data_IF_590376552424
#
_entry.id   IF_590376552424
#
_cell.length_a   1.000
_cell.length_b   1.000
_cell.length_c   1.000
_cell.angle_alpha   90.00
_cell.angle_beta   90.00
_cell.angle_gamma   90.00
#
_symmetry.space_group_name_H-M   'P 1'
#
loop_
_entity.id
_entity.type
_entity.pdbx_description
1 polymer ?
#
# COMPACT_ATOMS: atom_id res chain seq x y z
N UNK A 1 -21.51 -9.27 -14.37
CA UNK A 1 -20.24 -9.27 -13.98
C UNK A 1 -20.21 -8.21 -12.80
N UNK A 2 -19.05 -8.36 -11.94
CA UNK A 2 -19.11 -7.71 -10.78
C UNK A 2 -18.64 -6.02 -11.19
N UNK A 3 -19.29 -5.43 -10.12
CA UNK A 3 -19.56 -3.72 -10.51
C UNK A 3 -18.22 -2.92 -10.30
N UNK A 4 -17.37 -3.60 -9.14
CA UNK A 4 -15.88 -3.26 -9.32
C UNK A 4 -15.18 -3.45 -9.71
N UNK A 5 -15.06 -4.31 -10.68
CA UNK A 5 -14.58 -5.12 -12.02
C UNK A 5 -14.66 -4.18 -13.12
N UNK A 6 -15.67 -3.86 -13.30
CA UNK A 6 -16.26 -2.71 -14.65
C UNK A 6 -15.68 -1.38 -14.37
N UNK A 7 -15.56 -0.88 -13.15
CA UNK A 7 -15.00 0.40 -12.90
C UNK A 7 -13.86 0.20 -12.52
N UNK A 8 -12.63 -0.28 -12.41
CA UNK A 8 -11.49 -0.64 -13.19
C UNK A 8 -11.19 -0.67 -14.39
N UNK A 9 -11.93 -1.29 -15.23
CA UNK A 9 -12.00 -1.34 -16.62
C UNK A 9 -12.26 -0.25 -17.20
N UNK A 10 -12.80 1.26 -16.52
CA UNK A 10 -12.95 1.78 -17.22
C UNK A 10 -11.99 3.01 -17.22
N UNK A 11 -10.93 2.72 -16.16
CA UNK A 11 -9.92 3.36 -15.41
C UNK A 11 -8.99 3.04 -17.09
N UNK A 12 -8.69 1.71 -17.26
CA UNK A 12 -7.96 1.08 -18.93
C UNK A 12 -7.89 2.25 -19.97
N UNK A 13 -8.73 2.72 -20.13
CA UNK A 13 -9.52 3.46 -21.59
C UNK A 13 -9.01 2.83 -22.55
N UNK A 14 -9.58 1.46 -22.88
CA UNK A 14 -9.26 0.66 -23.67
C UNK A 14 -11.00 -0.09 -24.07
N UNK A 15 -11.07 -1.11 -25.25
CA UNK A 15 -12.41 -1.48 -25.68
C UNK A 15 -11.93 -2.74 -24.92
N UNK A 16 -13.26 -3.35 -24.04
CA UNK A 16 -13.60 -4.34 -23.21
C UNK A 16 -12.19 -5.67 -23.99
N UNK A 17 -11.64 -5.91 -22.56
CA UNK A 17 -11.08 -7.36 -23.03
C UNK A 17 -11.72 -8.74 -23.36
N UNK A 18 -11.24 -8.88 -24.62
CA UNK A 18 -11.89 -10.62 -25.86
C UNK A 18 -11.62 -11.79 -24.78
N UNK A 19 -10.38 -11.75 -23.93
CA UNK A 19 -10.11 -12.98 -22.83
C UNK A 19 -11.36 -13.43 -22.08
N UNK A 20 -11.62 -14.89 -21.76
CA UNK A 20 -12.38 -14.85 -20.90
C UNK A 20 -11.79 -14.86 -19.51
N UNK A 21 -12.78 -14.35 -18.18
CA UNK A 21 -12.53 -13.80 -17.26
C UNK A 21 -13.50 -14.70 -16.39
N UNK A 22 -12.90 -15.52 -15.85
CA UNK A 22 -13.82 -16.33 -14.77
C UNK A 22 -13.53 -16.01 -13.34
N UNK A 23 -14.62 -15.89 -12.81
CA UNK A 23 -14.20 -15.48 -10.80
C UNK A 23 -14.58 -16.91 -9.82
N UNK A 24 -14.26 -17.71 -9.84
CA UNK A 24 -14.43 -18.45 -9.05
C UNK A 24 -15.03 -18.61 -7.46
N UNK A 25 -15.90 -19.03 -7.05
CA UNK A 25 -16.74 -18.93 -5.94
C UNK A 25 -17.05 -17.42 -4.91
N UNK A 26 -17.26 -17.57 -3.67
CA UNK A 26 -17.92 -16.38 -3.52
C UNK A 26 -17.43 -16.00 -1.84
N UNK A 27 -18.01 -14.94 -1.33
CA UNK A 27 -17.90 -14.18 0.21
C UNK A 27 -19.50 -15.22 0.47
N UNK A 28 -18.65 -15.28 2.44
CA UNK A 28 -18.06 -14.91 2.89
C UNK A 28 -16.79 -15.48 2.76
N UNK A 29 -15.49 -15.38 2.36
CA UNK A 29 -14.53 -16.15 3.08
C UNK A 29 -13.64 -16.16 4.43
N UNK A 30 -13.66 -14.49 4.52
CA UNK A 30 -13.24 -14.11 6.13
C UNK A 30 -14.64 -13.88 6.76
N UNK A 31 -14.14 -13.74 8.43
CA UNK A 31 -15.63 -13.24 9.13
C UNK A 31 -15.55 -11.82 9.48
N UNK A 32 -16.27 -11.21 8.37
CA UNK A 32 -16.33 -10.32 8.01
C UNK A 32 -17.91 -9.84 7.49
N UNK A 33 -18.83 -8.33 7.44
CA UNK A 33 -19.58 -8.17 6.62
C UNK A 33 -19.46 -7.92 5.01
N UNK A 34 -18.42 -7.75 4.83
CA UNK A 34 -18.00 -7.21 3.72
C UNK A 34 -17.16 -8.35 2.62
N UNK A 35 -17.93 -7.84 1.32
CA UNK A 35 -17.54 -8.80 0.67
C UNK A 35 -15.98 -8.74 0.15
N UNK A 36 -14.91 -9.25 1.07
CA UNK A 36 -13.25 -8.84 0.59
C UNK A 36 -12.70 -9.68 -0.45
N UNK A 37 -13.10 -10.86 -0.63
CA UNK A 37 -12.99 -11.77 -1.40
C UNK A 37 -12.95 -11.59 -3.18
N UNK A 38 -14.25 -11.24 -2.75
CA UNK A 38 -14.98 -10.54 -4.69
C UNK A 38 -14.18 -9.34 -4.73
N UNK A 39 -14.21 -8.54 -3.73
CA UNK A 39 -13.36 -7.17 -3.78
C UNK A 39 -11.87 -7.09 -4.59
N UNK A 40 -11.54 -8.01 -3.62
CA UNK A 40 -9.96 -8.10 -4.19
C UNK A 40 -9.90 -9.62 -5.57
N UNK A 41 -10.82 -10.17 -5.91
CA UNK A 41 -10.71 -11.11 -6.84
C UNK A 41 -10.81 -9.70 -8.36
N UNK A 42 -11.29 -9.10 -8.09
CA UNK A 42 -12.15 -7.67 -9.13
C UNK A 42 -10.72 -7.12 -9.19
N UNK A 43 -9.84 -6.85 -8.58
CA UNK A 43 -8.33 -6.07 -8.66
C UNK A 43 -7.43 -6.79 -8.86
N UNK A 44 -7.50 -8.33 -8.52
CA UNK A 44 -6.66 -9.09 -9.67
C UNK A 44 -6.86 -9.18 -10.86
N UNK A 45 -8.47 -9.36 -11.24
CA UNK A 45 -8.75 -9.15 -12.81
C UNK A 45 -8.25 -8.09 -13.25
N UNK A 46 -8.53 -7.24 -12.79
CA UNK A 46 -7.83 -5.81 -13.34
C UNK A 46 -6.53 -5.98 -13.85
N UNK A 47 -5.77 -6.81 -12.43
CA UNK A 47 -3.92 -6.66 -12.59
C UNK A 47 -3.59 -7.56 -14.00
N UNK A 48 -4.43 -8.83 -14.34
CA UNK A 48 -4.55 -9.62 -15.06
C UNK A 48 -4.57 -9.28 -16.40
N UNK A 49 -5.92 -8.55 -16.77
CA UNK A 49 -5.88 -7.67 -17.98
C UNK A 49 -4.98 -6.90 -18.29
N UNK A 50 -4.49 -6.15 -17.17
CA UNK A 50 -3.54 -5.00 -17.56
C UNK A 50 -2.10 -5.52 -17.77
N UNK A 51 -1.70 -7.05 -17.06
CA UNK A 51 -0.73 -7.68 -17.50
C UNK A 51 -0.77 -8.24 -18.80
N UNK A 52 -1.98 -8.62 -19.14
CA UNK A 52 -2.67 -9.43 -20.78
C UNK A 52 -2.12 -8.42 -21.31
N UNK A 53 -2.58 -6.69 -21.39
CA UNK A 53 -2.36 -6.03 -22.39
C UNK A 53 -0.94 -5.59 -22.59
N UNK A 54 0.41 -5.56 -21.43
CA UNK A 54 1.74 -5.71 -21.87
C UNK A 54 2.07 -6.69 -22.76
N UNK A 55 1.68 -7.90 -22.37
CA UNK A 55 1.50 -9.77 -22.88
C UNK A 55 1.47 -9.22 -24.45
N UNK A 56 -0.11 -8.23 -25.00
CA UNK A 56 -0.26 -8.66 -26.32
C UNK A 56 0.87 -7.55 -26.92
N UNK A 57 0.82 -6.21 -26.59
CA UNK A 57 1.58 -5.62 -27.15
C UNK A 57 2.99 -6.10 -27.51
N UNK A 58 3.68 -7.03 -26.33
CA UNK A 58 4.94 -8.09 -27.18
C UNK A 58 4.54 -9.16 -27.75
N UNK A 59 3.76 -9.26 -27.79
CA UNK A 59 3.61 -11.05 -28.11
C UNK A 59 2.47 -10.95 -29.14
N UNK A 60 1.41 -10.27 -29.49
CA UNK A 60 0.40 -10.24 -29.95
C UNK A 60 -0.87 -11.17 -29.32
N UNK A 61 -0.30 -12.23 -28.55
CA UNK A 61 -1.62 -12.91 -27.59
C UNK A 61 -1.60 -12.75 -26.29
N UNK A 62 -2.94 -12.90 -25.85
CA UNK A 62 -4.06 -12.90 -24.75
C UNK A 62 -3.69 -14.39 -24.01
N UNK A 63 -4.26 -13.90 -22.58
CA UNK A 63 -4.37 -15.39 -22.05
C UNK A 63 -5.80 -15.54 -21.14
N UNK A 64 -6.63 -16.43 -21.36
CA UNK A 64 -7.75 -16.31 -20.07
C UNK A 64 -7.75 -16.63 -18.81
N UNK A 65 -8.31 -15.63 -18.07
CA UNK A 65 -8.05 -15.43 -16.55
C UNK A 65 -8.90 -16.37 -15.90
N UNK A 66 -8.47 -16.64 -14.39
CA UNK A 66 -9.16 -17.68 -13.88
C UNK A 66 -8.96 -16.71 -11.98
N UNK A 67 -9.76 -16.76 -11.68
CA UNK A 67 -9.20 -15.89 -10.11
C UNK A 67 -10.23 -16.75 -9.15
N UNK A 68 -9.31 -17.57 -8.13
CA UNK A 68 -10.08 -17.87 -7.33
C UNK A 68 -10.48 -16.84 -6.04
N UNK A 69 -11.86 -16.42 -5.74
CA UNK A 69 -12.30 -15.89 -4.64
C UNK A 69 -11.95 -15.71 -3.20
N UNK A 70 -11.91 -17.31 -2.83
CA UNK A 70 -10.91 -17.46 -1.55
C UNK A 70 -9.41 -17.35 -1.73
N UNK A 71 -9.00 -17.56 -2.61
CA UNK A 71 -7.50 -17.04 -3.02
C UNK A 71 -7.17 -15.45 -2.83
N UNK A 72 -8.06 -14.83 -3.11
CA UNK A 72 -7.98 -13.53 -3.35
C UNK A 72 -8.17 -12.93 -1.76
N UNK A 73 -9.48 -13.61 -1.20
CA UNK A 73 -9.72 -12.99 -0.14
C UNK A 73 -7.93 -13.54 1.36
N UNK A 74 -7.13 -14.59 0.96
CA UNK A 74 -6.06 -15.33 1.60
C UNK A 74 -5.29 -14.05 1.40
N UNK A 75 -4.91 -13.43 -0.06
CA UNK A 75 -4.00 -12.95 0.03
C UNK A 75 -4.33 -11.41 0.64
N UNK A 76 -5.29 -11.04 1.02
CA UNK A 76 -5.14 -9.62 1.85
C UNK A 76 -4.69 -9.96 3.78
N UNK A 77 -4.07 -11.46 3.61
CA UNK A 77 -3.50 -11.59 4.83
C UNK A 77 -2.30 -12.26 4.77
N UNK A 78 -1.93 -12.36 3.66
CA UNK A 78 -0.83 -13.59 3.30
C UNK A 78 0.56 -12.99 4.15
N UNK A 79 0.80 -12.51 5.14
CA UNK A 79 1.86 -12.32 6.23
C UNK A 79 1.36 -13.39 6.97
N UNK A 80 0.68 -13.71 7.41
CA UNK A 80 0.38 -15.25 8.19
C UNK A 80 0.36 -16.52 7.52
N UNK A 81 0.53 -16.53 6.52
CA UNK A 81 0.69 -17.88 6.14
C UNK A 81 2.34 -18.14 5.65
N UNK A 82 3.80 -17.17 6.02
CA UNK A 82 4.31 -17.03 5.34
C UNK A 82 5.64 -17.84 6.55
N UNK A 83 6.00 -18.69 6.63
CA UNK A 83 7.13 -19.49 7.42
C UNK A 83 8.62 -19.40 6.60
N UNK A 84 9.80 -18.76 7.63
CA UNK A 84 10.94 -19.12 7.07
C UNK A 84 11.45 -19.98 7.63
N UNK A 85 11.97 -21.24 6.67
CA UNK A 85 12.50 -22.11 7.27
C UNK A 85 13.80 -21.91 7.08
N UNK A 86 14.80 -22.47 8.59
CA UNK A 86 16.18 -22.17 8.72
C UNK A 86 17.22 -22.93 8.12
N UNK A 87 17.18 -22.48 7.40
CA UNK A 87 18.50 -23.18 6.66
C UNK A 87 19.82 -23.18 7.51
N UNK A 88 20.46 -23.96 8.48
CA UNK A 88 21.75 -23.52 9.34
C UNK A 88 22.98 -23.10 7.99
N UNK A 89 23.01 -22.07 7.22
CA UNK A 89 23.90 -21.87 6.29
C UNK A 89 24.23 -20.65 6.24
N UNK A 90 23.18 -19.53 7.28
CA UNK A 90 23.65 -18.58 7.27
C UNK A 90 24.20 -18.28 8.97
N UNK A 91 24.44 -18.07 9.19
CA UNK A 91 25.35 -17.75 10.61
C UNK A 91 24.68 -16.85 11.44
N UNK A 92 23.52 -15.87 10.42
CA UNK A 92 22.26 -15.44 11.36
C UNK A 92 21.24 -15.88 11.83
N UNK A 93 21.46 -16.07 12.87
CA UNK A 93 19.68 -17.11 14.10
C UNK A 93 18.96 -16.19 13.69
N UNK A 94 18.40 -16.62 12.65
CA UNK A 94 16.91 -16.01 12.27
C UNK A 94 15.48 -16.86 12.89
N UNK A 95 16.14 -17.26 14.01
CA UNK A 95 15.51 -18.31 14.95
C UNK A 95 15.33 -16.80 16.21
N UNK A 96 14.50 -16.72 16.63
CA UNK A 96 14.54 -15.74 17.55
C UNK A 96 15.65 -14.85 18.00
N UNK A 97 15.78 -13.95 17.07
CA UNK A 97 15.97 -12.42 17.57
C UNK A 97 14.49 -12.10 18.14
N UNK A 98 14.62 -12.22 19.64
CA UNK A 98 13.10 -12.32 20.43
C UNK A 98 12.38 -11.58 19.56
N UNK A 99 11.40 -12.44 19.11
CA UNK A 99 10.01 -11.84 18.54
C UNK A 99 9.52 -12.23 19.64
N UNK A 100 9.33 -10.39 20.54
CA UNK A 100 8.44 -10.66 22.08
C UNK A 100 7.13 -10.52 21.51
N UNK A 101 6.17 -11.55 21.76
CA UNK A 101 5.17 -12.01 21.26
C UNK A 101 4.66 -11.30 22.23
N UNK A 102 4.84 -10.87 23.33
CA UNK A 102 3.87 -10.11 24.67
C UNK A 102 3.78 -8.41 23.80
N UNK A 103 5.12 -8.55 23.26
CA UNK A 103 5.17 -6.73 23.03
C UNK A 103 3.99 -6.33 21.79
N UNK A 104 4.28 -7.23 20.69
CA UNK A 104 3.39 -7.20 19.61
C UNK A 104 1.73 -7.79 19.88
N UNK A 105 1.39 -8.57 20.93
CA UNK A 105 0.22 -8.80 21.30
C UNK A 105 -0.60 -7.35 22.01
N UNK A 106 0.13 -6.74 22.84
CA UNK A 106 0.35 -5.38 23.08
C UNK A 106 -0.31 -4.60 22.21
N UNK A 107 1.23 -4.31 21.39
CA UNK A 107 1.12 -3.30 20.33
C UNK A 107 -0.52 -3.25 18.91
N UNK A 108 -0.60 -4.59 19.40
CA UNK A 108 -2.14 -5.02 17.99
C UNK A 108 -2.91 -4.61 18.96
N UNK A 109 -3.14 -5.15 20.32
CA UNK A 109 -4.54 -4.50 21.26
C UNK A 109 -4.42 -3.06 21.56
N UNK A 110 -3.62 -2.19 21.37
CA UNK A 110 -3.00 -0.67 21.42
C UNK A 110 -3.58 -0.60 20.24
N UNK A 111 -3.63 -0.88 19.09
CA UNK A 111 -3.78 -0.71 18.01
C UNK A 111 -5.48 -1.28 17.48
N UNK A 112 -6.37 -0.90 18.03
CA UNK A 112 -7.71 -1.31 18.12
C UNK A 112 -8.65 0.13 18.45
N UNK A 113 -9.66 0.38 18.40
CA UNK A 113 -10.61 1.47 18.61
C UNK A 113 -11.08 1.33 20.18
N UNK A 114 -10.54 2.31 20.94
CA UNK A 114 -11.23 2.35 22.12
C UNK A 114 -11.77 3.24 22.98
N UNK A 115 -13.03 3.10 23.83
CA UNK A 115 -13.78 4.25 24.40
C UNK A 115 -13.08 5.86 24.44
N UNK A 116 -13.90 6.57 24.50
CA UNK A 116 -13.63 7.99 24.82
C UNK A 116 -14.64 8.67 25.65
N UNK A 117 -14.31 9.76 26.11
CA UNK A 117 -15.08 10.49 27.14
C UNK A 117 -16.75 11.02 26.75
N UNK A 118 -16.65 11.30 25.30
CA UNK A 118 -17.61 11.79 24.96
C UNK A 118 -18.86 10.38 24.40
N UNK A 119 -18.43 9.65 24.68
CA UNK A 119 -18.86 8.08 24.03
C UNK A 119 -18.87 7.92 22.64
N UNK A 120 -17.62 8.46 22.15
CA UNK A 120 -17.76 7.96 20.97
C UNK A 120 -15.97 6.71 20.92
N UNK A 121 -15.07 6.52 19.73
CA UNK A 121 -14.30 5.61 19.91
C UNK A 121 -13.24 6.30 19.35
N UNK A 122 -11.47 5.88 19.47
CA UNK A 122 -10.50 6.35 19.05
C UNK A 122 -9.70 5.47 18.78
N UNK A 123 -9.15 5.11 17.44
CA UNK A 123 -8.15 4.07 17.48
C UNK A 123 -6.56 4.89 17.46
N UNK A 124 -5.77 4.69 18.40
CA UNK A 124 -4.56 5.20 18.23
C UNK A 124 -3.53 4.31 17.61
N UNK A 125 -3.02 4.43 16.71
CA UNK A 125 -1.65 4.01 16.21
C UNK A 125 -0.31 3.83 16.43
N UNK A 126 0.36 2.96 17.12
CA UNK A 126 1.76 3.68 18.00
C UNK A 126 2.89 2.72 17.60
N UNK A 127 2.82 2.21 15.71
CA UNK A 127 3.21 0.84 15.20
C UNK A 127 4.83 0.79 15.21
N UNK A 128 5.45 2.15 15.18
CA UNK A 128 6.68 2.83 15.01
C UNK A 128 7.29 3.64 16.16
N UNK A 129 8.40 3.20 16.62
CA UNK A 129 9.07 3.91 18.49
C UNK A 129 8.99 5.47 18.17
N UNK A 130 9.20 6.20 17.08
CA UNK A 130 9.33 7.50 17.15
C UNK A 130 7.42 8.07 17.02
N UNK A 131 6.18 7.32 16.30
CA UNK A 131 5.21 7.83 16.72
C UNK A 131 4.96 7.41 17.76
N UNK A 132 5.00 6.05 17.89
CA UNK A 132 4.32 5.85 19.28
C UNK A 132 4.67 6.87 20.32
N UNK A 133 5.88 7.56 20.72
CA UNK A 133 6.64 8.60 21.67
C UNK A 133 5.56 9.78 21.39
N UNK A 134 5.06 10.08 20.22
CA UNK A 134 4.29 11.25 19.88
C UNK A 134 2.85 11.29 20.54
N UNK A 135 2.30 9.99 20.26
CA UNK A 135 1.08 10.01 20.70
C UNK A 135 0.83 9.11 22.39
N UNK A 136 1.91 9.07 22.95
CA UNK A 136 2.27 8.68 24.28
C UNK A 136 2.19 10.15 25.10
N UNK A 137 3.37 10.78 24.65
CA UNK A 137 3.35 12.68 24.74
C UNK A 137 2.56 13.33 25.22
N UNK A 138 1.24 13.05 24.36
CA UNK A 138 -0.08 13.75 23.92
C UNK A 138 -1.25 12.99 25.38
N UNK A 139 -0.94 11.91 24.94
CA UNK A 139 -1.98 10.88 26.46
C UNK A 139 -1.52 11.50 27.71
N UNK A 140 -0.26 11.58 27.73
CA UNK A 140 0.51 11.69 28.91
C UNK A 140 1.15 9.69 30.04
N UNK A 141 0.76 9.21 29.38
CA UNK A 141 1.04 7.72 30.23
C UNK A 141 2.01 7.14 29.42
N UNK A 142 2.42 5.64 30.40
CA UNK A 142 3.43 4.23 29.94
C UNK A 142 2.27 3.73 28.45
N UNK A 143 3.53 3.11 27.68
CA UNK A 143 3.18 2.71 26.69
C UNK A 143 2.88 1.20 26.81
N UNK A 144 1.72 1.41 27.86
CA UNK A 144 0.90 0.13 28.28
C UNK A 144 -0.25 0.16 28.26
N UNK A 145 -0.91 -1.29 27.68
CA UNK A 145 -2.48 -1.06 27.25
C UNK A 145 -3.54 -0.33 27.89
N UNK A 146 -3.76 -1.06 29.42
CA UNK A 146 -4.48 -0.42 30.30
C UNK A 146 -3.86 1.09 30.28
N UNK A 147 -2.71 1.68 30.14
CA UNK A 147 -2.29 3.29 30.86
C UNK A 147 -2.92 3.90 29.77
N UNK A 148 -2.69 3.12 28.19
CA UNK A 148 -3.10 3.82 26.60
C UNK A 148 -5.00 4.06 26.83
N UNK A 149 -5.52 2.94 27.53
CA UNK A 149 -7.29 2.83 27.47
C UNK A 149 -7.61 4.12 28.06
N UNK A 150 -7.21 3.80 29.89
CA UNK A 150 -7.44 4.75 30.55
C UNK A 150 -7.06 6.40 30.08
N UNK A 151 -6.19 6.56 29.47
CA UNK A 151 -6.19 8.06 28.76
C UNK A 151 -7.29 8.58 27.68
N UNK A 152 -7.24 7.30 26.95
CA UNK A 152 -7.62 8.00 25.62
C UNK A 152 -9.39 7.84 26.38
N UNK A 153 -9.80 7.50 27.15
CA UNK A 153 -11.15 7.48 28.26
C UNK A 153 -10.99 9.05 28.86
N UNK A 154 -10.28 9.91 28.84
CA UNK A 154 -10.56 11.09 29.52
C UNK A 154 -10.51 12.31 28.01
N UNK A 155 -10.25 11.68 27.10
CA UNK A 155 -10.46 12.49 25.78
C UNK A 155 -11.91 12.61 25.33
N UNK A 156 -12.17 13.39 24.32
CA UNK A 156 -13.27 13.74 23.74
C UNK A 156 -12.32 12.60 21.90
N UNK A 157 -12.98 12.15 21.25
CA UNK A 157 -12.51 11.61 20.37
C UNK A 157 -11.78 12.07 18.99
N UNK A 158 -12.50 13.44 18.60
CA UNK A 158 -12.01 14.60 17.52
C UNK A 158 -10.98 15.57 18.47
N UNK A 159 -10.93 16.00 19.87
CA UNK A 159 -10.22 16.22 20.46
C UNK A 159 -8.51 15.93 20.27
N UNK A 160 -8.51 14.38 20.68
CA UNK A 160 -7.65 13.58 20.57
C UNK A 160 -7.28 13.25 19.16
N UNK A 161 -8.07 12.83 18.30
CA UNK A 161 -7.59 13.23 16.51
C UNK A 161 -6.50 14.82 16.28
N UNK A 162 -7.15 15.72 16.88
CA UNK A 162 -6.63 16.44 16.44
C UNK A 162 -5.14 17.23 17.25
N UNK A 163 -5.20 16.70 18.77
CA UNK A 163 -3.94 16.76 19.46
C UNK A 163 -2.70 15.86 18.95
N UNK A 164 -3.03 14.68 18.17
CA UNK A 164 -2.40 13.47 17.65
C UNK A 164 -1.58 13.95 16.47
N UNK A 165 -2.47 14.43 15.57
CA UNK A 165 -1.99 14.72 14.20
C UNK A 165 -1.20 15.94 14.45
N UNK A 166 -1.33 17.20 15.08
CA UNK A 166 -0.56 18.45 15.30
C UNK A 166 0.71 17.97 16.10
N UNK A 167 1.03 17.10 16.45
CA UNK A 167 2.54 16.39 16.46
C UNK A 167 3.08 15.59 15.65
N UNK A 168 2.05 15.56 14.72
CA UNK A 168 2.45 14.55 13.50
C UNK A 168 2.34 12.96 13.84
N UNK A 169 1.92 12.73 14.92
CA UNK A 169 1.76 10.90 15.43
C UNK A 169 0.35 10.18 14.20
N UNK A 170 0.25 9.16 15.36
CA UNK A 170 -0.97 8.45 14.43
C UNK A 170 -1.86 7.91 15.25
N UNK A 171 -3.28 8.80 14.47
CA UNK A 171 -4.53 8.14 15.48
C UNK A 171 -5.37 8.27 15.07
N UNK A 172 -6.78 8.00 15.07
CA UNK A 172 -7.98 8.62 14.67
C UNK A 172 -9.37 8.37 15.35
N UNK A 173 -9.98 9.11 15.38
CA UNK A 173 -11.62 9.24 16.04
C UNK A 173 -12.42 8.07 14.54
N UNK A 174 -12.84 7.24 15.14
CA UNK A 174 -13.81 6.48 14.65
C UNK A 174 -15.17 7.30 14.01
N UNK A 175 -15.57 7.15 12.99
CA UNK A 175 -16.57 7.63 12.02
C UNK A 175 -17.49 6.15 11.83
N UNK A 176 -19.16 6.58 11.05
CA UNK A 176 -19.16 6.05 10.28
C UNK A 176 -19.34 6.53 9.10
N UNK A 177 -19.96 5.79 8.07
CA UNK A 177 -19.40 5.28 6.71
C UNK A 177 -20.27 7.01 6.26
N UNK A 178 -21.37 7.26 7.27
CA UNK A 178 -21.87 8.73 6.89
C UNK A 178 -21.71 9.24 7.34
N UNK A 179 -21.07 9.52 8.29
CA UNK A 179 -19.80 10.69 8.59
C UNK A 179 -18.69 11.20 7.92
N UNK A 180 -18.15 9.89 7.46
CA UNK A 180 -16.70 10.11 6.17
C UNK A 180 -17.20 10.43 4.77
N UNK A 181 -18.34 10.19 4.51
CA UNK A 181 -19.31 10.59 3.34
C UNK A 181 -19.39 12.16 3.53
N UNK A 182 -19.64 12.92 4.67
CA UNK A 182 -20.13 13.87 4.93
C UNK A 182 -18.71 14.97 5.33
N UNK A 183 -17.39 14.15 5.33
CA UNK A 183 -16.41 14.64 6.12
C UNK A 183 -15.39 15.44 4.88
N UNK A 184 -15.02 16.65 5.04
CA UNK A 184 -14.49 17.29 3.94
C UNK A 184 -13.13 16.48 3.05
N UNK A 185 -12.58 15.28 3.96
CA UNK A 185 -11.58 14.77 3.80
C UNK A 185 -11.92 13.58 2.51
N UNK A 186 -13.13 13.37 2.82
CA UNK A 186 -13.76 12.08 2.38
C UNK A 186 -14.81 12.09 1.24
N UNK A 187 -15.15 13.82 1.07
CA UNK A 187 -15.63 14.21 -0.04
C UNK A 187 -14.40 14.53 -1.03
N UNK A 188 -13.21 15.36 -0.42
CA UNK A 188 -12.52 15.54 -1.28
C UNK A 188 -11.84 13.98 -2.05
N UNK A 189 -12.08 13.05 -1.31
CA UNK A 189 -11.78 11.89 -2.10
C UNK A 189 -12.87 11.28 -3.26
N UNK A 190 -13.96 11.18 -2.51
CA UNK A 190 -15.28 11.01 -3.31
C UNK A 190 -15.33 11.34 -4.93
N UNK A 191 -14.48 12.56 -5.08
CA UNK A 191 -14.21 13.33 -6.26
C UNK A 191 -13.35 12.87 -7.21
N UNK A 192 -12.52 11.57 -6.65
CA UNK A 192 -11.19 11.14 -6.76
C UNK A 192 -11.14 9.53 -7.44
N UNK A 193 -10.70 9.70 -8.82
CA UNK A 193 -10.77 8.02 -9.22
C UNK A 193 -9.96 7.49 -8.39
N UNK A 194 -10.38 6.01 -8.52
CA UNK A 194 -9.28 5.32 -7.50
C UNK A 194 -8.15 5.08 -7.84
N UNK A 195 -7.51 5.12 -9.49
CA UNK A 195 -6.07 5.34 -10.01
C UNK A 195 -6.15 6.21 -10.20
N UNK A 196 -5.20 7.15 -10.33
CA UNK A 196 -5.36 8.23 -10.89
C UNK A 196 -4.06 8.19 -11.93
N UNK A 197 -3.64 8.39 -13.26
CA UNK A 197 -2.90 8.41 -14.10
C UNK A 197 -2.59 9.85 -14.90
N UNK A 198 -1.32 10.34 -14.39
CA UNK A 198 -1.47 12.19 -14.88
C UNK A 198 0.24 11.50 -15.58
N UNK A 199 0.17 12.38 -17.03
CA UNK A 199 1.74 12.75 -17.70
C UNK A 199 2.00 13.66 -16.54
N UNK A 200 3.21 13.45 -16.57
CA UNK A 200 4.31 14.51 -16.01
C UNK A 200 5.55 14.91 -16.92
N UNK A 201 5.94 14.15 -18.16
CA UNK A 201 6.79 14.95 -18.76
C UNK A 201 6.67 14.13 -20.52
N UNK A 202 7.06 15.02 -21.53
CA UNK A 202 6.97 14.47 -22.41
C UNK A 202 8.16 13.72 -22.88
N UNK A 203 7.91 12.49 -23.95
CA UNK A 203 9.12 11.25 -24.00
C UNK A 203 8.65 10.53 -25.43
N UNK A 204 9.42 10.09 -25.69
CA UNK A 204 8.97 8.89 -27.07
C UNK A 204 8.26 8.00 -26.43
N UNK A 205 7.60 7.20 -27.14
CA UNK A 205 6.71 5.90 -26.81
C UNK A 205 8.27 4.83 -26.44
N UNK A 206 8.29 4.53 -25.57
CA UNK A 206 9.14 2.80 -24.70
C UNK A 206 8.60 1.62 -24.55
N UNK A 207 8.55 0.74 -25.96
CA UNK A 207 8.08 -0.49 -25.66
C UNK A 207 8.23 -1.17 -24.50
N UNK A 208 7.57 -1.84 -24.01
CA UNK A 208 7.65 -2.61 -22.62
C UNK A 208 8.80 -3.40 -22.69
N UNK A 209 9.84 -3.78 -22.17
CA UNK A 209 10.81 -4.91 -22.39
C UNK A 209 10.39 -6.37 -22.89
N UNK A 210 11.13 -6.24 -23.79
CA UNK A 210 10.86 -7.90 -24.39
C UNK A 210 12.29 -8.96 -23.60
N UNK A 211 12.31 -9.74 -22.68
CA UNK A 211 13.26 -10.32 -22.57
C UNK A 211 12.65 -11.96 -22.85
N UNK A 212 13.49 -12.87 -23.25
CA UNK A 212 13.68 -14.17 -23.84
C UNK A 212 12.81 -14.79 -23.19
N UNK A 213 13.00 -14.48 -21.52
CA UNK A 213 12.16 -15.49 -20.33
C UNK A 213 10.86 -16.13 -20.36
N UNK A 214 9.97 -15.27 -21.31
CA UNK A 214 8.76 -15.51 -21.63
C UNK A 214 8.27 -15.35 -20.16
N UNK A 215 8.03 -13.80 -19.54
CA UNK A 215 7.19 -13.73 -18.58
C UNK A 215 7.02 -12.16 -19.10
N UNK A 216 5.60 -11.74 -18.63
CA UNK A 216 5.22 -9.88 -18.93
C UNK A 216 5.79 -8.90 -18.59
N UNK A 217 6.25 -8.84 -17.77
CA UNK A 217 7.26 -7.88 -17.21
C UNK A 217 8.75 -8.19 -17.24
N UNK A 218 9.44 -8.93 -17.84
CA UNK A 218 10.70 -9.44 -17.68
C UNK A 218 11.35 -8.32 -18.48
N UNK A 219 12.32 -7.93 -17.95
CA UNK A 219 13.32 -6.62 -18.80
C UNK A 219 13.13 -5.71 -18.29
N UNK A 220 12.07 -5.11 -17.45
CA UNK A 220 11.78 -3.96 -16.72
C UNK A 220 12.04 -3.96 -14.92
N UNK A 221 13.00 -2.52 -15.15
CA UNK A 221 13.60 -2.03 -13.68
C UNK A 221 12.84 -1.41 -13.17
N UNK A 222 12.37 -2.05 -11.75
CA UNK A 222 11.76 -0.98 -10.72
C UNK A 222 12.58 -0.92 -9.44
N UNK A 223 12.26 0.45 -9.07
CA UNK A 223 13.21 1.30 -8.05
C UNK A 223 12.26 1.34 -6.96
N UNK A 224 12.39 0.43 -5.80
CA UNK A 224 11.01 0.37 -4.86
C UNK A 224 11.52 1.08 -3.60
N UNK A 225 10.77 2.59 -3.04
CA UNK A 225 11.28 3.26 -1.59
C UNK A 225 10.28 2.72 -0.66
N UNK A 226 9.52 2.09 -1.31
CA UNK A 226 7.93 1.80 -0.29
C UNK A 226 8.41 0.86 1.28
N UNK A 227 7.21 1.30 1.98
CA UNK A 227 8.02 0.45 3.46
C UNK A 227 6.32 0.35 3.81
N UNK A 228 6.79 -1.18 4.77
CA UNK A 228 5.43 -1.70 5.65
C UNK A 228 4.50 -2.48 4.99
N UNK A 229 3.88 -2.00 4.07
CA UNK A 229 2.97 -2.94 3.23
C UNK A 229 1.88 -3.04 1.65
N UNK A 230 1.55 -1.49 2.32
CA UNK A 230 0.84 -1.44 0.59
C UNK A 230 1.63 -1.23 -0.61
N UNK A 231 2.73 -0.28 -0.45
CA UNK A 231 3.94 0.00 -1.65
C UNK A 231 4.55 -1.27 -1.83
N UNK A 232 5.38 -2.31 -0.83
CA UNK A 232 6.13 -3.42 -1.14
C UNK A 232 5.13 -4.37 -1.46
N UNK A 233 3.60 -3.88 -1.43
CA UNK A 233 2.93 -5.57 -2.24
C UNK A 233 2.67 -4.99 -3.80
N UNK A 234 2.70 -3.69 -4.42
CA UNK A 234 2.63 -3.19 -5.43
C UNK A 234 4.04 -3.75 -6.04
N UNK A 235 5.15 -3.65 -5.49
CA UNK A 235 6.56 -3.97 -5.95
C UNK A 235 6.51 -5.44 -5.88
N UNK A 236 5.90 -6.06 -4.77
CA UNK A 236 6.21 -7.87 -5.49
C UNK A 236 5.42 -8.35 -6.54
N UNK A 237 3.89 -7.31 -6.47
CA UNK A 237 3.14 -8.20 -7.54
C UNK A 237 3.89 -7.81 -9.28
N UNK A 238 4.66 -6.64 -9.07
CA UNK A 238 5.58 -6.86 -10.64
C UNK A 238 6.50 -7.72 -10.61
N UNK A 239 6.98 -7.86 -9.67
CA UNK A 239 8.10 -9.57 -9.81
C UNK A 239 7.63 -10.19 -9.92
N UNK A 240 6.06 -10.37 -9.31
CA UNK A 240 5.44 -11.95 -9.49
C UNK A 240 5.10 -11.87 -10.84
N UNK A 241 5.38 -11.05 -11.79
CA UNK A 241 5.21 -10.87 -13.27
C UNK A 241 6.32 -10.88 -13.73
N UNK A 242 7.20 -10.43 -13.21
CA UNK A 242 9.00 -10.66 -14.18
C UNK A 242 9.37 -9.62 -13.72
N UNK A 243 9.36 -8.53 -13.33
CA UNK A 243 9.79 -7.34 -13.19
C UNK A 243 11.65 -7.77 -12.03
N UNK A 244 12.60 -6.87 -12.76
CA UNK A 244 13.60 -6.90 -11.81
C UNK A 244 13.15 -5.27 -10.77
N UNK A 245 12.96 -5.77 -9.70
CA UNK A 245 12.75 -5.01 -8.53
C UNK A 245 13.21 -4.75 -7.30
N UNK A 246 14.18 -3.69 -7.34
CA UNK A 246 15.00 -3.68 -6.12
C UNK A 246 14.94 -2.20 -5.10
N UNK A 247 14.10 -3.26 -3.64
CA UNK A 247 13.58 -2.40 -2.73
C UNK A 247 15.20 -1.80 -2.04
N UNK A 248 14.82 -0.17 -1.71
CA UNK A 248 15.63 0.66 -1.65
C UNK A 248 15.14 1.24 0.05
N UNK A 249 16.34 0.75 0.94
CA UNK A 249 15.77 1.24 2.37
C UNK A 249 17.15 1.93 3.26
N UNK A 250 16.90 1.92 3.98
CA UNK A 250 18.02 2.44 4.54
C UNK A 250 18.21 1.61 6.52
N UNK A 251 19.37 1.40 7.09
CA UNK A 251 19.84 0.58 8.26
C UNK A 251 19.18 1.62 9.62
N UNK A 252 18.41 2.54 9.12
CA UNK A 252 18.12 3.27 10.34
C UNK A 252 16.69 3.06 10.56
N UNK A 253 15.99 3.18 9.13
CA UNK A 253 14.74 3.02 9.01
C UNK A 253 14.01 2.01 9.67
N UNK A 254 12.78 1.87 10.34
CA UNK A 254 12.27 0.87 10.49
C UNK A 254 11.57 -0.37 9.92
N UNK A 255 11.92 -1.05 10.12
CA UNK A 255 11.21 -3.00 9.02
C UNK A 255 10.47 -3.68 10.00
N UNK A 256 8.97 -4.08 9.48
CA UNK A 256 8.62 -5.08 10.22
C UNK A 256 8.81 -6.06 9.24
N UNK A 257 9.63 -7.15 10.14
CA UNK A 257 10.01 -8.79 9.30
C UNK A 257 9.08 -8.90 9.31
N UNK A 258 7.67 -9.32 9.74
CA UNK A 258 6.48 -9.97 9.09
C UNK A 258 6.54 -9.81 7.89
N UNK A 259 6.22 -8.32 7.77
CA UNK A 259 6.00 -7.98 6.51
C UNK A 259 7.23 -7.60 5.00
N UNK A 260 8.39 -7.90 5.52
CA UNK A 260 9.22 -7.79 4.46
C UNK A 260 9.43 -9.41 4.00
N UNK A 261 9.11 -10.30 4.62
CA UNK A 261 8.95 -11.75 4.65
C UNK A 261 7.77 -11.93 3.57
N UNK A 262 6.93 -11.11 3.81
CA UNK A 262 5.43 -11.41 2.79
C UNK A 262 5.24 -10.60 1.56
N UNK A 263 6.21 -9.58 1.67
CA UNK A 263 6.55 -8.84 0.56
C UNK A 263 7.56 -8.59 -0.20
N UNK A 264 8.77 -9.20 -0.12
CA UNK A 264 10.08 -9.27 -0.61
C UNK A 264 10.02 -10.47 -1.39
N UNK A 265 9.27 -11.18 -1.63
CA UNK A 265 9.77 -12.24 -2.79
C UNK A 265 9.55 -11.92 -4.24
N UNK A 266 11.03 -12.86 -4.98
CA UNK A 266 11.39 -12.23 -6.22
C UNK A 266 12.11 -10.89 -6.49
N UNK A 267 11.59 -10.26 -5.20
CA UNK A 267 12.74 -8.74 -5.19
C UNK A 267 14.25 -9.01 -4.69
N UNK A 268 15.04 -7.61 -4.81
CA UNK A 268 16.27 -7.96 -4.17
C UNK A 268 16.47 -6.24 -3.21
N UNK A 269 17.38 -6.49 -2.69
CA UNK A 269 17.27 -5.06 -1.55
C UNK A 269 18.05 -4.27 -1.29
N UNK A 270 18.72 -3.39 -0.94
CA UNK A 270 19.89 -2.57 -0.73
C UNK A 270 19.63 -1.70 0.03
N UNK A 271 20.90 -1.08 1.08
CA UNK A 271 20.84 0.49 1.97
C UNK A 271 21.33 1.05 1.27
N UNK A 272 20.59 2.35 1.14
CA UNK A 272 20.89 3.35 0.81
C UNK A 272 20.45 4.65 1.54
N UNK A 273 21.32 5.35 2.44
CA UNK A 273 21.06 6.70 3.30
C UNK A 273 20.48 7.86 2.39
N UNK A 274 19.76 8.41 2.24
CA UNK A 274 19.42 9.25 1.46
C UNK A 274 19.52 10.63 2.13
N UNK A 275 20.39 10.77 3.14
CA UNK A 275 20.68 11.83 4.23
C UNK A 275 22.04 11.68 3.85
N UNK A 276 22.72 10.74 3.46
CA UNK A 276 24.11 10.67 2.97
C UNK A 276 24.54 11.37 0.94
N UNK A 277 24.77 12.23 0.91
CA UNK A 277 24.79 13.18 -0.36
C UNK A 277 25.35 11.90 -1.32
N UNK A 278 26.27 11.08 -0.96
CA UNK A 278 27.19 10.12 -2.21
C UNK A 278 25.97 8.94 -2.32
N UNK A 279 25.05 8.04 -1.48
CA UNK A 279 24.44 7.43 -1.56
C UNK A 279 23.23 7.93 -2.05
N UNK A 280 22.75 9.33 -1.66
CA UNK A 280 21.58 9.71 -2.82
C UNK A 280 22.13 9.92 -4.25
N UNK A 281 23.16 9.89 -4.62
CA UNK A 281 24.03 10.20 -5.74
C UNK A 281 23.87 8.50 -6.56
N UNK A 282 24.30 7.43 -5.73
CA UNK A 282 24.01 6.73 -6.14
C UNK A 282 23.05 6.10 -6.63
N UNK A 283 21.66 6.55 -5.77
CA UNK A 283 20.29 6.11 -5.75
C UNK A 283 19.85 6.95 -7.26
N UNK A 284 20.54 8.11 -7.49
CA UNK A 284 19.76 9.32 -8.59
C UNK A 284 20.78 7.86 -10.00
N UNK A 285 22.01 7.46 -10.06
CA UNK A 285 22.44 6.73 -10.82
C UNK A 285 21.35 5.88 -11.33
N UNK A 286 21.06 4.39 -10.12
CA UNK A 286 20.48 3.75 -10.66
C UNK A 286 18.68 4.18 -11.15
N UNK A 287 18.15 5.62 -10.81
CA UNK A 287 17.28 5.89 -11.20
C UNK A 287 17.14 6.61 -13.07
N UNK A 288 18.16 6.75 -13.01
CA UNK A 288 19.11 6.68 -14.90
C UNK A 288 18.52 5.72 -15.34
N UNK A 289 18.61 4.05 -15.29
CA UNK A 289 18.42 3.06 -15.80
C UNK A 289 16.91 2.15 -15.04
N UNK A 290 16.22 2.84 -14.28
CA UNK A 290 14.67 2.67 -14.08
C UNK A 290 13.78 2.37 -15.13
N UNK A 291 13.01 1.83 -15.01
CA UNK A 291 11.44 2.35 -16.06
C UNK A 291 10.33 2.57 -14.67
N UNK A 292 10.27 2.16 -13.61
CA UNK A 292 9.15 2.84 -12.81
C UNK A 292 10.14 3.04 -11.12
N UNK A 293 9.94 3.94 -10.50
CA UNK A 293 10.28 4.68 -9.39
C UNK A 293 9.00 4.21 -8.23
N UNK A 294 8.63 3.58 -7.15
CA UNK A 294 7.42 3.56 -6.69
C UNK A 294 8.22 3.96 -4.97
N UNK A 295 6.86 5.08 -4.40
CA UNK A 295 7.26 5.34 -3.35
C UNK A 295 5.77 5.59 -2.34
N UNK A 296 6.03 5.66 -0.72
CA UNK A 296 4.94 5.79 -0.01
C UNK A 296 4.64 6.83 0.82
N UNK A 297 6.12 7.47 1.06
CA UNK A 297 6.13 8.91 1.46
C UNK A 297 5.07 9.86 1.39
N UNK A 298 4.95 10.46 2.96
CA UNK A 298 4.38 11.90 3.22
C UNK A 298 4.95 12.95 1.67
N UNK A 299 3.63 13.62 1.78
CA UNK A 299 4.12 14.41 0.41
C UNK A 299 5.61 14.85 0.81
N UNK A 300 6.38 16.00 0.10
CA UNK A 300 7.07 16.53 0.38
C UNK A 300 8.61 15.53 0.25
N UNK A 301 8.27 14.54 1.55
CA UNK A 301 9.69 14.18 1.89
C UNK A 301 10.36 13.92 0.75
N UNK A 302 10.27 13.30 -0.44
CA UNK A 302 11.13 12.86 -1.46
C UNK A 302 11.35 13.77 -2.60
N UNK A 303 10.92 14.72 -2.39
CA UNK A 303 10.71 15.54 -3.23
C UNK A 303 12.23 16.78 -2.63
N UNK A 304 11.75 17.21 -1.73
CA UNK A 304 12.87 17.62 -0.76
C UNK A 304 14.63 17.17 -0.57
N UNK A 305 14.19 15.78 -1.20
CA UNK A 305 16.05 15.04 -1.51
C UNK A 305 15.87 14.76 -3.11
N UNK A 306 15.57 15.97 -3.59
CA UNK A 306 15.29 15.76 -5.59
C UNK A 306 14.76 15.06 -6.19
N UNK A 307 13.79 14.33 -5.44
CA UNK A 307 13.16 12.74 -5.85
C UNK A 307 11.50 13.00 -6.35
N UNK A 308 11.45 13.96 -6.60
CA UNK A 308 10.17 14.60 -7.03
C UNK A 308 10.01 13.91 -8.56
N UNK A 309 8.40 13.80 -8.89
CA UNK A 309 8.19 13.47 -10.50
C UNK A 309 8.85 13.96 -11.04
N UNK A 310 9.05 14.99 -11.57
CA UNK A 310 9.41 16.38 -12.49
C UNK A 310 10.72 16.14 -12.54
N UNK A 311 11.56 16.07 -11.22
CA UNK A 311 13.11 15.62 -11.41
C UNK A 311 13.41 14.61 -11.74
N UNK A 312 12.66 13.52 -11.39
CA UNK A 312 13.16 11.86 -11.72
C UNK A 312 12.77 11.75 -13.42
N UNK A 313 11.40 12.51 -14.07
CA UNK A 313 11.15 12.78 -15.04
C UNK A 313 12.43 13.16 -15.99
N UNK A 314 12.84 14.33 -15.48
CA UNK A 314 13.96 15.11 -16.11
C UNK A 314 15.55 14.00 -16.29
N UNK A 315 15.78 13.42 -15.47
CA UNK A 315 16.80 12.36 -14.76
C UNK A 315 16.31 10.99 -16.39
N UNK A 316 15.35 10.72 -16.29
CA UNK A 316 14.95 9.51 -16.70
C UNK A 316 13.36 9.74 -17.71
N UNK A 317 13.72 10.47 -18.75
CA UNK A 317 12.58 10.05 -19.54
C UNK A 317 11.73 9.21 -19.50
N UNK A 318 10.17 9.35 -19.55
CA UNK A 318 9.42 8.28 -19.40
C UNK A 318 9.49 7.07 -18.27
N UNK A 319 10.08 7.69 -17.16
CA UNK A 319 9.83 6.99 -15.70
C UNK A 319 8.67 7.32 -15.70
N UNK A 320 7.63 6.16 -15.07
CA UNK A 320 7.02 5.86 -14.59
C UNK A 320 6.77 5.97 -12.97
N UNK A 321 6.19 6.98 -12.01
CA UNK A 321 6.27 7.55 -11.16
C UNK A 321 5.00 7.05 -10.17
N UNK A 322 5.21 5.94 -9.57
CA UNK A 322 3.77 5.20 -8.62
C UNK A 322 3.81 5.66 -7.23
N UNK A 323 2.60 6.38 -6.76
CA UNK A 323 2.81 7.14 -5.47
C UNK A 323 1.81 6.74 -4.71
N UNK A 324 1.76 6.29 -3.88
CA UNK A 324 0.86 5.99 -3.17
C UNK A 324 1.04 6.71 -1.18
N UNK A 325 -0.60 7.17 -1.01
CA UNK A 325 -0.57 7.43 0.56
C UNK A 325 -2.16 7.06 1.34
N UNK A 326 -2.20 7.03 2.44
CA UNK A 326 -3.57 6.75 3.18
C UNK A 326 -4.39 7.70 3.34
N UNK A 327 -3.96 8.82 2.71
CA UNK A 327 -5.67 9.97 2.65
C UNK A 327 -5.65 10.84 0.98
N UNK A 328 -4.85 9.96 0.59
CA UNK A 328 -4.65 11.65 -1.21
C UNK A 328 -3.65 12.17 -0.74
N UNK A 329 -3.89 13.05 -2.33
CA UNK A 329 -2.55 14.15 -1.73
C UNK A 329 -3.36 15.77 -1.87
N UNK A 330 -5.10 15.63 -1.18
CA UNK A 330 -6.01 16.86 -1.45
C UNK A 330 -6.83 16.60 -0.18
N UNK A 331 -7.04 17.65 0.09
CA UNK A 331 -7.86 17.73 1.65
C UNK A 331 -6.98 17.91 2.54
N UNK A 332 -7.98 17.87 3.90
CA UNK A 332 -7.35 18.81 5.40
C UNK A 332 -6.15 17.50 5.95
N UNK A 333 -6.38 16.09 4.99
CA UNK A 333 -5.55 15.06 5.86
C UNK A 333 -4.70 14.39 4.95
N UNK A 334 -4.14 15.49 3.84
CA UNK A 334 -3.18 15.22 2.62
C UNK A 334 -1.94 15.20 3.37
N UNK A 335 -1.44 15.59 4.51
CA UNK A 335 -0.02 15.39 4.73
C UNK A 335 -0.09 15.00 6.66
N UNK A 336 -1.41 13.95 6.58
CA UNK A 336 -1.80 13.02 7.98
C UNK A 336 -0.84 12.02 7.68
N UNK A 337 0.04 11.18 8.92
CA UNK A 337 0.29 10.07 8.59
C UNK A 337 -1.00 9.12 8.98
N UNK A 338 -1.11 8.28 8.23
CA UNK A 338 -1.78 7.15 7.90
C UNK A 338 -1.47 5.57 8.06
N UNK A 339 -2.59 4.30 8.53
CA UNK A 339 -1.90 2.92 8.39
C UNK A 339 -3.06 2.33 8.29
N UNK A 340 -3.53 1.59 7.98
CA UNK A 340 -4.31 0.37 7.61
C UNK A 340 -5.89 0.62 8.19
N UNK A 341 -5.46 0.55 9.95
CA UNK A 341 -5.67 0.30 10.93
C UNK A 341 -6.87 2.08 11.10
N UNK A 342 -6.06 2.88 10.94
CA UNK A 342 -6.97 4.34 10.24
C UNK A 342 -7.43 4.53 9.24
N UNK A 343 -7.61 3.80 8.38
CA UNK A 343 -7.99 4.20 6.97
C UNK A 343 -9.44 2.87 7.73
N UNK A 344 -9.25 1.97 7.99
CA UNK A 344 -10.84 1.35 8.54
C UNK A 344 -11.40 2.25 9.60
N UNK A 345 -10.98 3.12 10.92
CA UNK A 345 -11.48 3.63 11.51
C UNK A 345 -12.07 4.95 10.94
N UNK A 346 -11.60 5.71 10.23
CA UNK A 346 -11.84 7.06 9.25
C UNK A 346 -13.21 6.46 8.52
N UNK A 347 -13.28 5.27 7.81
CA UNK A 347 -13.82 5.06 6.26
C UNK A 347 -15.18 4.81 7.03
N UNK A 348 -15.41 4.47 8.16
CA UNK A 348 -16.68 3.43 8.26
C UNK A 348 -16.37 2.23 8.55
N UNK A 349 -15.41 2.07 7.99
CA UNK A 349 -15.26 0.11 8.19
C UNK A 349 -15.26 -0.38 9.35
N UNK A 350 -14.64 0.20 10.35
CA UNK A 350 -14.68 -0.76 11.59
C UNK A 350 -15.69 -0.41 12.20
N UNK A 351 -16.19 0.77 12.08
CA UNK A 351 -17.69 0.69 12.73
C UNK A 351 -18.70 -0.03 12.09
N UNK A 352 -19.07 -0.15 10.88
CA UNK A 352 -20.10 -1.08 9.75
C UNK A 352 -19.21 -2.47 10.64
N UNK A 353 -18.20 -2.53 10.61
CA UNK A 353 -17.71 -4.30 10.88
C UNK A 353 -18.16 -4.68 12.59
N UNK A 354 -18.07 -3.82 13.70
CA UNK A 354 -18.17 -4.21 14.82
C UNK A 354 -19.58 -4.18 15.10
N UNK A 355 -20.54 -2.92 15.08
CA UNK A 355 -21.99 -2.44 14.98
C UNK A 355 -21.69 -1.88 16.47
N UNK A 356 -22.19 -2.24 17.48
CA UNK A 356 -21.92 -1.18 18.66
C UNK A 356 -20.63 -1.17 19.25
N UNK A 357 -19.87 -1.70 19.45
CA UNK A 357 -18.82 -1.97 19.42
C UNK A 357 -17.27 -2.17 18.29
N UNK A 358 -16.69 -0.73 17.42
CA UNK A 358 -16.26 -0.75 16.28
C UNK A 358 -15.15 -2.03 16.77
N UNK A 359 -14.95 -2.80 15.45
CA UNK A 359 -13.82 -3.82 15.41
C UNK A 359 -12.90 -3.74 13.56
N UNK A 360 -11.81 -4.27 13.81
CA UNK A 360 -11.09 -3.70 12.93
C UNK A 360 -11.22 -5.19 11.88
N UNK A 361 -11.24 -4.88 10.44
CA UNK A 361 -11.18 -6.22 9.88
C UNK A 361 -10.37 -7.48 10.22
N UNK A 362 -11.04 -8.69 9.81
CA UNK A 362 -9.60 -9.91 9.95
C UNK A 362 -8.71 -9.89 8.96
N UNK A 363 -8.71 -8.86 8.35
CA UNK A 363 -7.44 -8.68 7.05
C UNK A 363 -6.69 -7.19 7.47
N UNK A 364 -5.59 -6.85 6.35
CA UNK A 364 -5.11 -5.63 6.17
C UNK A 364 -5.68 -4.92 4.90
N UNK A 365 -6.74 -4.97 4.64
CA UNK A 365 -7.84 -5.24 3.49
C UNK A 365 -7.34 -3.72 2.78
N UNK A 366 -7.21 -2.54 2.90
CA UNK A 366 -7.02 -1.62 2.66
C UNK A 366 -5.44 -1.39 2.39
N UNK A 367 -4.60 -1.82 2.82
CA UNK A 367 -3.29 -2.05 2.28
C UNK A 367 -2.89 -3.07 0.93
N UNK A 368 -2.79 -4.43 1.42
CA UNK A 368 -2.93 -4.65 0.25
C UNK A 368 -3.58 -4.75 -1.16
N UNK A 369 -5.11 -4.03 -0.85
CA UNK A 369 -6.10 -3.62 -1.78
C UNK A 369 -4.92 -2.39 -2.64
N UNK A 370 -4.96 -1.62 -1.68
CA UNK A 370 -3.81 -0.31 -2.20
C UNK A 370 -2.60 -0.21 -3.05
N UNK A 371 -1.84 -1.48 -2.58
CA UNK A 371 -1.20 -2.27 -3.20
C UNK A 371 -1.39 -2.49 -4.85
N UNK A 372 -2.33 -3.48 -4.64
CA UNK A 372 -2.22 -3.97 -6.02
C UNK A 372 -2.96 -3.04 -7.28
N UNK A 373 -3.85 -2.00 -6.20
CA UNK A 373 -4.23 -0.74 -7.23
C UNK A 373 -3.30 0.21 -7.87
N UNK A 374 -2.20 0.10 -7.15
CA UNK A 374 -0.76 0.58 -7.57
C UNK A 374 -0.28 -0.11 -8.42
N UNK A 375 -0.31 -1.27 -8.35
CA UNK A 375 0.36 -2.04 -9.26
C UNK A 375 -0.37 -2.11 -10.94
N UNK A 376 -1.47 -2.26 -10.61
CA UNK A 376 -2.46 -2.07 -11.68
C UNK A 376 -2.21 -0.73 -12.46
N UNK A 377 -2.28 0.51 -11.89
CA UNK A 377 -1.83 1.71 -12.18
C UNK A 377 -0.77 1.74 -12.84
N UNK A 378 0.06 1.32 -12.05
CA UNK A 378 1.77 0.94 -12.88
C UNK A 378 1.54 0.41 -14.43
N UNK A 379 0.83 -0.82 -14.34
CA UNK A 379 0.92 -1.85 -15.56
C UNK A 379 0.18 -1.29 -16.42
N UNK A 380 -1.28 -0.25 -16.24
CA UNK A 380 -1.68 0.88 -17.13
C UNK A 380 -0.60 1.88 -17.78
N UNK A 381 -0.11 2.35 -16.89
CA UNK A 381 0.71 3.77 -17.13
C UNK A 381 1.97 3.24 -18.11
N UNK A 382 2.47 2.18 -17.64
CA UNK A 382 2.96 1.43 -19.07
C UNK A 382 3.28 1.07 -20.48
N UNK A 383 1.67 1.01 -20.36
CA UNK A 383 1.12 0.18 -21.43
C UNK A 383 0.69 1.65 -22.42
N UNK A 384 0.56 2.78 -21.87
CA UNK A 384 0.16 4.29 -22.56
C UNK A 384 1.74 4.84 -22.73
N UNK A 385 2.64 4.78 -21.85
CA UNK A 385 3.90 4.94 -22.47
C UNK A 385 4.33 3.61 -23.36
N UNK A 386 4.42 2.64 -23.92
CA UNK A 386 4.46 1.97 -24.88
C UNK A 386 3.59 2.21 -26.33
N UNK A 387 2.60 2.86 -26.26
CA UNK A 387 1.72 3.26 -27.28
C UNK A 387 1.95 5.10 -27.71
N UNK A 388 1.66 5.62 -26.71
CA UNK A 388 2.27 7.53 -26.79
C UNK A 388 3.13 7.97 -26.25
N UNK A 389 4.24 7.23 -25.51
CA UNK A 389 4.91 8.11 -24.54
C UNK A 389 4.91 8.33 -23.71
N UNK A 390 5.40 9.65 -23.05
CA UNK A 390 5.82 10.19 -22.38
C UNK A 390 5.94 9.59 -20.78
N UNK A 391 6.39 10.09 -19.61
CA UNK A 391 6.31 9.79 -18.29
C UNK A 391 5.11 9.73 -17.49
#
# INVERSE_FOLDING_TARGET
>A
MNTAFQELLVLRGLEPPTEAIDLVGQDPVLSTRFTLGETAAAVFAAIGVGVNDLWQLQTGRRQDLSIKIPHAAAALRSYNYFNVEESGASGHDASAASINWALQQQRQRISTPHPTRDGRYFLPHMGLPHLAQRALDVLKCDYELEAVINAVAGWDALALEEAIAAVGGCGAMVRSAAEWAAHPQGQALAGRPLVEIIKIADSPPEPVGLVATGRPLSGLKVLDLTRILAGPTCARTLSEHGAEVLMVTAEHLPQADMFVRDTSHGKRSCFLNLDVDAERQQLLELVRTADVFSQGYRPEVLANRGLSPAALAEIRPGIIYTSMNCYGFDGPFAARAGWEQLAQAVTGIAAEQGGERPALLPAAACDYTTGYLAAYGTLLALGRRAREGGA
#
